data_IF_226245843160
#
_entry.id   IF_226245843160
#
_cell.length_a   1.000
_cell.length_b   1.000
_cell.length_c   1.000
_cell.angle_alpha   90.00
_cell.angle_beta   90.00
_cell.angle_gamma   90.00
#
_symmetry.space_group_name_H-M   'P 1'
#
loop_
_entity.id
_entity.type
_entity.pdbx_description
1 polymer ?
#
# COMPACT_ATOMS: atom_id res chain seq x y z
N UNK A 1 -9.00 -14.65 -20.51
CA UNK A 1 -9.12 -13.50 -19.17
C UNK A 1 -9.05 -12.40 -19.89
N UNK A 2 -9.92 -11.62 -20.28
CA UNK A 2 -9.82 -10.02 -20.60
C UNK A 2 -10.05 -9.28 -19.20
N UNK A 3 -8.98 -8.24 -19.02
CA UNK A 3 -8.84 -7.29 -18.03
C UNK A 3 -10.50 -6.42 -17.86
N UNK A 4 -11.18 -6.23 -16.89
CA UNK A 4 -12.18 -5.35 -16.69
C UNK A 4 -12.12 -3.99 -17.09
N UNK A 5 -12.29 -3.52 -18.27
CA UNK A 5 -12.07 -2.35 -18.51
C UNK A 5 -13.57 -1.64 -18.55
N UNK A 6 -14.48 -2.19 -17.95
CA UNK A 6 -15.62 -1.61 -17.61
C UNK A 6 -16.61 -2.13 -16.30
N UNK A 7 -17.23 -1.20 -15.85
CA UNK A 7 -17.91 -1.77 -14.19
C UNK A 7 -18.70 -2.47 -14.28
N UNK A 8 -19.40 -3.09 -15.05
CA UNK A 8 -19.87 -4.43 -15.36
C UNK A 8 -19.11 -5.78 -15.34
N UNK A 9 -18.31 -5.23 -15.88
CA UNK A 9 -16.84 -6.30 -16.02
C UNK A 9 -16.26 -6.64 -14.46
N UNK A 10 -16.22 -5.54 -13.68
CA UNK A 10 -15.35 -5.43 -12.53
C UNK A 10 -16.61 -5.86 -11.47
N UNK A 11 -18.35 -6.00 -11.98
CA UNK A 11 -19.17 -6.25 -11.28
C UNK A 11 -19.24 -7.89 -11.01
N UNK A 12 -19.10 -8.63 -12.33
CA UNK A 12 -18.98 -9.65 -12.76
C UNK A 12 -18.05 -11.07 -12.44
N UNK A 13 -16.86 -9.81 -12.30
CA UNK A 13 -15.20 -11.02 -11.72
C UNK A 13 -15.83 -10.53 -9.99
N UNK A 14 -16.06 -9.56 -9.18
CA UNK A 14 -16.32 -9.72 -7.97
C UNK A 14 -17.41 -10.28 -7.56
N UNK A 15 -18.71 -10.61 -8.31
CA UNK A 15 -19.54 -11.74 -7.61
C UNK A 15 -18.65 -12.86 -7.93
N UNK A 16 -17.91 -13.72 -9.11
CA UNK A 16 -17.49 -14.84 -9.48
C UNK A 16 -16.25 -15.07 -8.42
N UNK A 17 -15.65 -13.87 -8.15
CA UNK A 17 -14.57 -14.50 -7.04
C UNK A 17 -15.10 -14.63 -5.37
N UNK A 18 -16.42 -14.02 -5.24
CA UNK A 18 -17.10 -13.98 -4.06
C UNK A 18 -17.86 -15.46 -3.95
N UNK A 19 -18.26 -16.08 -5.29
CA UNK A 19 -18.72 -17.21 -4.82
C UNK A 19 -17.44 -18.36 -5.03
N UNK A 20 -16.57 -18.11 -5.85
CA UNK A 20 -15.24 -18.80 -5.31
C UNK A 20 -14.54 -19.23 -4.02
N UNK A 21 -14.41 -18.03 -3.19
CA UNK A 21 -14.32 -17.55 -1.98
C UNK A 21 -15.04 -18.22 -1.04
N UNK A 22 -16.19 -18.70 -1.14
CA UNK A 22 -17.34 -19.16 -0.20
C UNK A 22 -16.71 -20.51 -0.56
N UNK A 23 -16.31 -21.42 -1.47
CA UNK A 23 -15.82 -22.47 -2.02
C UNK A 23 -14.88 -22.47 -1.26
N UNK A 24 -13.45 -22.31 -1.62
CA UNK A 24 -12.02 -22.51 -1.70
C UNK A 24 -11.33 -21.07 -0.43
N UNK A 25 -12.02 -20.43 0.55
CA UNK A 25 -11.71 -19.48 1.32
C UNK A 25 -10.42 -19.77 1.28
N UNK A 26 -9.65 -20.97 1.96
CA UNK A 26 -8.12 -20.83 2.19
C UNK A 26 -6.82 -20.53 0.95
N UNK A 27 -7.60 -21.00 -0.16
CA UNK A 27 -6.95 -20.41 -1.18
C UNK A 27 -6.99 -19.43 -1.75
N UNK A 28 -7.94 -18.88 -1.91
CA UNK A 28 -8.45 -17.44 -2.28
C UNK A 28 -7.36 -16.30 -1.41
N UNK A 29 -7.20 -16.64 0.11
CA UNK A 29 -6.99 -16.46 1.47
C UNK A 29 -5.24 -16.17 0.69
N UNK A 30 -5.02 -17.34 0.27
CA UNK A 30 -3.44 -17.84 0.43
C UNK A 30 -3.09 -17.10 -1.08
N UNK A 31 -4.00 -17.31 -2.15
CA UNK A 31 -3.56 -16.86 -3.47
C UNK A 31 -3.62 -15.23 -3.60
N UNK A 32 -4.33 -14.28 -2.67
CA UNK A 32 -4.29 -13.30 -2.35
C UNK A 32 -3.00 -12.72 -1.76
N UNK A 33 -2.69 -13.03 -0.64
CA UNK A 33 -1.43 -13.33 0.08
C UNK A 33 0.18 -13.19 -0.58
N UNK A 34 0.32 -14.64 -1.10
CA UNK A 34 1.26 -14.97 -1.84
C UNK A 34 1.54 -13.84 -3.34
N UNK A 35 0.60 -13.43 -3.89
CA UNK A 35 0.27 -12.36 -5.01
C UNK A 35 0.64 -11.01 -4.01
N UNK A 36 0.19 -10.74 -3.23
CA UNK A 36 0.73 -9.46 -2.65
C UNK A 36 1.83 -9.18 -2.48
N UNK A 37 2.64 -10.27 -1.79
CA UNK A 37 4.15 -10.40 -1.33
C UNK A 37 5.06 -10.69 -3.04
N UNK A 38 4.60 -11.48 -3.84
CA UNK A 38 5.19 -11.36 -4.67
C UNK A 38 5.04 -9.85 -5.47
N UNK A 39 3.77 -9.34 -5.47
CA UNK A 39 3.75 -7.79 -6.49
C UNK A 39 5.36 -6.22 -5.74
N UNK A 40 4.85 -6.75 -3.88
CA UNK A 40 6.02 -5.66 -3.42
C UNK A 40 7.14 -5.84 -3.29
N UNK A 41 7.52 -7.40 -3.43
CA UNK A 41 8.91 -8.05 -3.74
C UNK A 41 9.84 -7.29 -4.70
N UNK A 42 8.94 -7.68 -5.80
CA UNK A 42 9.80 -7.16 -6.87
C UNK A 42 9.63 -6.16 -7.56
N UNK A 43 8.88 -4.93 -6.58
CA UNK A 43 8.76 -3.29 -6.76
C UNK A 43 7.56 -3.16 -7.99
N UNK A 44 6.77 -4.47 -8.42
CA UNK A 44 5.61 -3.81 -9.46
C UNK A 44 4.79 -2.84 -8.63
N UNK A 45 4.28 -2.09 -9.17
CA UNK A 45 2.80 -1.36 -8.69
C UNK A 45 1.79 -2.16 -9.10
N UNK A 46 0.85 -1.87 -8.18
CA UNK A 46 -0.67 -2.63 -8.24
C UNK A 46 -1.14 -3.02 -6.78
N UNK A 47 -0.33 -2.89 -5.69
CA UNK A 47 -0.61 -3.19 -4.32
C UNK A 47 -1.73 -2.41 -4.01
N UNK A 48 -2.25 -1.22 -4.47
CA UNK A 48 -3.53 -0.63 -4.18
C UNK A 48 -4.84 -1.48 -4.83
N UNK A 49 -4.34 -2.59 -5.90
CA UNK A 49 -5.72 -3.19 -6.28
C UNK A 49 -6.10 -4.37 -5.97
N UNK A 50 -4.83 -4.77 -4.81
CA UNK A 50 -4.98 -5.57 -4.04
C UNK A 50 -5.71 -5.56 -2.85
N UNK A 51 -5.39 -4.27 -2.29
CA UNK A 51 -6.17 -3.83 -1.01
C UNK A 51 -7.35 -3.63 -0.86
N UNK A 52 -7.30 -3.17 -2.04
CA UNK A 52 -9.23 -3.02 -2.92
C UNK A 52 -9.83 -4.30 -2.82
N UNK A 53 -9.47 -5.72 -3.36
CA UNK A 53 -9.86 -6.64 -3.37
C UNK A 53 -10.35 -7.14 -2.18
N UNK A 54 -8.86 -7.45 -1.53
CA UNK A 54 -8.69 -7.63 -0.04
C UNK A 54 -9.96 -7.21 0.56
N UNK A 55 -10.13 -5.99 0.74
CA UNK A 55 -11.60 -5.21 1.15
C UNK A 55 -13.28 -5.28 0.46
N UNK A 56 -12.71 -5.88 -0.57
CA UNK A 56 -14.39 -6.47 -1.43
C UNK A 56 -14.17 -7.98 -1.00
N UNK A 57 -13.15 -8.82 -0.47
CA UNK A 57 -13.55 -9.98 -0.06
C UNK A 57 -13.32 -10.59 1.09
N UNK A 58 -12.97 -9.91 1.87
CA UNK A 58 -12.89 -10.32 3.58
C UNK A 58 -13.17 -9.07 4.30
N UNK A 59 -13.73 -9.40 5.56
CA UNK A 59 -13.67 -8.13 6.68
C UNK A 59 -13.13 -7.75 6.65
N UNK A 60 -13.19 -6.43 7.54
CA UNK A 60 -12.59 -5.41 7.11
C UNK A 60 -11.03 -5.17 8.24
N UNK A 61 -11.51 -6.29 9.32
CA UNK A 61 -10.23 -5.78 10.58
C UNK A 61 -9.18 -7.72 9.82
N UNK A 62 -9.61 -8.38 8.96
CA UNK A 62 -8.98 -8.91 8.38
C UNK A 62 -8.35 -8.68 7.23
N UNK A 63 -8.42 -7.85 6.21
CA UNK A 63 -8.42 -7.62 5.22
C UNK A 63 -7.17 -6.30 5.78
N UNK A 64 -7.38 -5.66 6.59
CA UNK A 64 -6.47 -4.43 7.58
C UNK A 64 -5.12 -5.36 7.62
N UNK A 65 -5.25 -6.31 8.82
CA UNK A 65 -4.41 -7.19 9.29
C UNK A 65 -3.57 -8.03 7.75
N UNK A 66 -4.18 -8.68 6.92
CA UNK A 66 -3.60 -9.09 5.60
C UNK A 66 -2.61 -7.98 4.98
N UNK A 67 -3.38 -6.77 4.54
CA UNK A 67 -2.75 -5.87 3.84
C UNK A 67 -1.10 -5.71 4.45
N UNK A 68 -1.59 -4.84 5.48
CA UNK A 68 -0.63 -5.14 6.28
C UNK A 68 0.48 -5.40 6.38
N UNK A 69 0.53 -6.89 7.07
CA UNK A 69 1.19 -7.73 6.95
C UNK A 69 1.99 -8.43 5.39
N UNK A 70 1.45 -8.07 4.81
CA UNK A 70 1.52 -8.49 3.47
C UNK A 70 2.77 -7.92 2.73
N UNK A 71 2.19 -6.35 3.02
CA UNK A 71 2.87 -5.42 2.83
C UNK A 71 4.46 -5.23 3.52
N UNK A 72 4.72 -5.36 4.66
CA UNK A 72 5.75 -5.75 5.38
C UNK A 72 6.52 -6.82 5.44
N UNK A 73 5.80 -8.12 4.62
CA UNK A 73 6.65 -8.88 4.52
C UNK A 73 7.85 -8.68 2.81
N UNK A 74 6.64 -8.56 2.28
CA UNK A 74 7.45 -7.97 0.66
C UNK A 74 7.80 -7.22 0.33
N UNK A 75 7.72 -5.75 1.30
CA UNK A 75 8.68 -4.77 1.31
C UNK A 75 10.07 -5.04 1.93
N UNK A 76 10.05 -5.93 3.10
CA UNK A 76 11.00 -6.60 3.58
C UNK A 76 12.30 -7.37 2.45
N UNK A 77 11.61 -8.40 1.72
CA UNK A 77 11.73 -9.04 0.72
C UNK A 77 12.75 -7.98 -0.10
N UNK A 78 12.42 -6.94 -0.59
CA UNK A 78 12.23 -6.70 -1.54
C UNK A 78 13.16 -5.47 -0.88
N UNK A 79 13.85 -5.11 -0.04
CA UNK A 79 14.69 -4.74 0.72
C UNK A 79 16.07 -5.67 0.84
N UNK A 80 15.64 -6.54 1.20
CA UNK A 80 16.85 -7.49 1.14
C UNK A 80 17.45 -7.96 -0.44
N UNK A 81 16.41 -7.95 -1.31
CA UNK A 81 16.88 -8.01 -2.94
C UNK A 81 17.85 -6.33 -2.73
N UNK A 82 17.17 -5.80 -3.13
CA UNK A 82 17.62 -4.12 -3.11
C UNK A 82 19.08 -3.82 -2.07
N UNK A 83 19.20 -4.61 -1.14
CA UNK A 83 20.34 -4.43 -0.06
C UNK A 83 21.56 -4.96 -0.96
N UNK A 84 21.68 -6.30 -1.77
CA UNK A 84 22.31 -6.79 -2.11
C UNK A 84 23.07 -6.03 -3.62
N UNK A 85 21.55 -5.96 -4.02
CA UNK A 85 21.90 -5.52 -5.83
C UNK A 85 21.51 -3.77 -6.15
N UNK A 86 21.31 -3.09 -5.18
CA UNK A 86 20.80 -1.70 -5.36
C UNK A 86 21.84 -0.77 -5.04
N UNK A 87 22.60 -0.92 -4.38
CA UNK A 87 23.70 -0.30 -3.75
C UNK A 87 24.35 -0.11 -5.15
N UNK A 88 25.18 -0.93 -5.96
CA UNK A 88 26.11 -0.38 -7.10
C UNK A 88 25.46 0.42 -8.06
N UNK A 89 23.79 0.09 -8.10
CA UNK A 89 22.70 0.05 -9.50
C UNK A 89 22.61 2.50 -9.05
N UNK A 90 22.10 2.13 -7.54
CA UNK A 90 21.72 3.96 -7.32
C UNK A 90 23.22 4.33 -7.22
N UNK A 91 24.07 4.10 -6.80
CA UNK A 91 25.45 4.95 -6.61
C UNK A 91 26.06 4.79 -8.16
N UNK A 92 25.79 4.37 -8.68
CA UNK A 92 26.27 4.39 -10.50
C UNK A 92 25.28 5.49 -11.31
N UNK A 93 23.99 5.51 -11.37
CA UNK A 93 23.17 6.04 -11.46
C UNK A 93 22.83 7.30 -11.03
N UNK A 94 22.64 7.51 -9.77
CA UNK A 94 22.01 8.69 -9.04
C UNK A 94 22.74 8.70 -8.05
N UNK A 95 24.59 9.23 -8.09
CA UNK A 95 25.22 9.26 -7.03
C UNK A 95 24.57 10.42 -5.97
N UNK A 96 24.65 11.59 -6.82
CA UNK A 96 24.58 12.78 -6.07
C UNK A 96 23.11 13.08 -5.19
N UNK A 97 22.38 12.36 -5.51
CA UNK A 97 20.71 11.98 -4.89
C UNK A 97 20.76 10.73 -3.23
N UNK A 98 21.70 9.94 -3.76
CA UNK A 98 21.95 9.00 -2.81
C UNK A 98 22.87 9.84 -1.53
N UNK A 99 23.50 10.50 -1.51
CA UNK A 99 24.73 10.63 -0.71
C UNK A 99 23.45 12.12 0.24
N UNK A 100 22.38 12.64 -0.23
CA UNK A 100 21.65 13.75 0.15
C UNK A 100 20.63 12.73 1.19
N UNK A 101 19.84 11.84 0.73
CA UNK A 101 19.64 10.76 1.12
C UNK A 101 20.02 9.85 2.43
N UNK A 102 20.79 9.43 2.40
CA UNK A 102 22.10 8.98 3.38
C UNK A 102 22.52 9.83 4.45
N UNK A 103 22.66 10.95 3.89
CA UNK A 103 22.37 12.64 4.97
C UNK A 103 21.99 12.53 5.85
N UNK A 104 20.24 13.09 5.04
CA UNK A 104 19.14 12.85 5.88
C UNK A 104 18.74 11.57 6.58
N UNK A 105 18.97 10.51 5.64
CA UNK A 105 18.51 9.20 6.97
C UNK A 105 19.48 9.53 8.31
N UNK A 106 20.65 10.10 7.81
CA UNK A 106 21.77 10.33 9.26
C UNK A 106 21.52 11.40 10.23
N UNK A 107 20.69 12.31 9.56
CA UNK A 107 20.67 13.44 10.58
C UNK A 107 18.95 12.88 11.31
N UNK A 108 18.36 12.27 10.87
CA UNK A 108 17.26 11.79 11.57
C UNK A 108 17.02 10.28 12.49
N UNK A 109 18.82 9.96 12.59
CA UNK A 109 19.17 8.35 12.94
C UNK A 109 17.99 8.17 14.46
N UNK A 110 18.15 8.86 14.97
CA UNK A 110 17.30 8.88 16.60
C UNK A 110 16.01 8.60 16.35
N UNK A 111 14.70 9.12 14.94
CA UNK A 111 13.49 9.29 14.79
C UNK A 111 13.13 8.50 13.46
N UNK A 112 14.08 7.15 13.00
CA UNK A 112 13.74 6.77 11.74
C UNK A 112 12.60 5.98 12.00
N UNK A 113 11.89 5.69 12.80
CA UNK A 113 10.63 4.84 12.84
C UNK A 113 9.60 5.82 12.64
N UNK A 114 9.37 7.37 13.14
CA UNK A 114 8.76 8.29 13.02
C UNK A 114 8.74 8.98 10.84
N UNK A 115 9.86 9.04 10.90
CA UNK A 115 10.36 8.90 9.78
C UNK A 115 9.73 8.29 8.51
N UNK A 116 10.27 6.87 8.81
CA UNK A 116 9.30 6.10 7.42
C UNK A 116 8.04 5.81 7.77
N UNK A 117 7.12 5.84 9.29
CA UNK A 117 6.01 6.13 9.21
C UNK A 117 5.45 7.11 8.63
N UNK A 118 5.86 8.69 8.36
CA UNK A 118 5.57 9.43 7.42
C UNK A 118 5.73 9.64 6.20
N UNK A 119 6.71 9.01 5.68
CA UNK A 119 7.06 8.41 4.29
C UNK A 119 5.90 7.45 4.05
N UNK A 120 5.20 6.96 4.70
CA UNK A 120 4.46 5.46 4.24
C UNK A 120 3.24 6.03 4.38
N UNK A 121 2.44 7.10 5.05
CA UNK A 121 1.46 7.80 5.21
C UNK A 121 1.18 8.68 4.40
N UNK A 122 1.99 9.56 3.95
CA UNK A 122 2.08 10.53 2.77
C UNK A 122 2.12 9.88 1.52
N UNK A 123 1.48 10.04 0.54
CA UNK A 123 2.07 9.85 -1.12
C UNK A 123 3.21 10.88 -1.51
N UNK A 124 3.81 11.48 -1.00
CA UNK A 124 5.52 11.66 -1.52
C UNK A 124 5.85 10.90 -2.30
N UNK A 125 6.23 9.46 -1.73
CA UNK A 125 7.26 8.71 -2.50
C UNK A 125 6.33 7.30 -2.91
N UNK A 126 6.12 6.84 -4.03
CA UNK A 126 5.42 5.60 -4.38
C UNK A 126 6.53 4.44 -3.36
N UNK A 127 5.57 3.68 -2.70
CA UNK A 127 5.91 2.24 -1.94
C UNK A 127 6.91 1.65 -2.57
N UNK A 128 7.11 1.30 -3.91
CA UNK A 128 8.05 0.19 -4.56
C UNK A 128 9.45 0.87 -4.10
N UNK A 129 8.98 2.07 -4.43
CA UNK A 129 10.67 3.38 -4.46
C UNK A 129 11.39 3.39 -3.09
N UNK A 130 10.61 3.72 -2.31
CA UNK A 130 11.02 3.53 -0.41
C UNK A 130 11.38 1.91 -0.11
N UNK A 131 10.98 1.09 -0.53
CA UNK A 131 11.60 -0.52 -0.31
C UNK A 131 12.90 -0.51 -1.15
N UNK A 132 13.06 0.09 -2.36
CA UNK A 132 14.47 0.13 -3.51
C UNK A 132 15.60 1.27 -2.32
N UNK A 133 15.17 1.79 -2.04
CA UNK A 133 15.55 3.40 -1.86
C UNK A 133 16.23 2.78 -0.10
N UNK A 134 15.66 2.14 0.53
CA UNK A 134 16.10 2.76 1.80
C UNK A 134 16.86 1.54 2.16
N UNK A 135 17.15 0.42 1.99
CA UNK A 135 18.64 -0.14 1.74
C UNK A 135 19.88 0.69 1.68
N UNK A 136 19.86 1.05 0.08
CA UNK A 136 20.69 1.66 -0.16
C UNK A 136 21.50 3.23 0.64
N UNK A 137 20.45 3.74 0.70
CA UNK A 137 20.61 4.82 1.85
C UNK A 137 21.17 5.13 3.39
N UNK A 138 20.83 3.21 3.89
CA UNK A 138 21.24 3.04 4.82
C UNK A 138 20.44 2.81 6.01
N UNK A 139 18.91 2.73 5.84
CA UNK A 139 17.63 2.87 6.80
C UNK A 139 17.81 1.36 7.31
N UNK A 140 18.14 1.22 8.84
CA UNK A 140 18.06 0.28 9.39
C UNK A 140 16.78 -1.01 9.01
N UNK A 141 16.86 -2.09 9.37
CA UNK A 141 15.87 -3.14 8.87
C UNK A 141 14.65 -3.19 9.95
N UNK A 142 14.94 -2.98 11.44
CA UNK A 142 13.95 -2.63 12.10
C UNK A 142 12.99 -1.50 11.98
N UNK A 143 13.22 -0.48 11.73
CA UNK A 143 12.30 0.57 12.03
C UNK A 143 11.95 0.82 10.46
N UNK A 144 12.31 -0.12 9.19
CA UNK A 144 11.62 -0.15 8.29
C UNK A 144 10.33 -0.70 7.89
N UNK A 145 10.67 -2.25 8.93
CA UNK A 145 9.56 -3.27 8.67
C UNK A 145 8.47 -2.60 9.41
N UNK A 146 9.13 -2.10 10.52
CA UNK A 146 7.62 -1.77 11.76
C UNK A 146 6.75 -0.50 11.35
N UNK A 147 7.80 0.23 10.72
CA UNK A 147 7.20 2.04 10.19
C UNK A 147 6.38 1.41 8.66
N UNK A 148 6.63 0.07 7.79
CA UNK A 148 6.28 0.09 6.76
C UNK A 148 4.48 -0.92 7.60
N UNK A 149 4.74 -1.52 8.60
CA UNK A 149 3.31 -2.06 8.63
C UNK A 149 2.33 -0.92 9.07
N UNK A 150 2.72 -0.54 10.04
CA UNK A 150 1.95 0.80 10.53
C UNK A 150 1.72 2.24 9.50
N UNK A 151 2.26 2.24 9.05
CA UNK A 151 2.95 3.17 8.19
C UNK A 151 1.82 2.80 7.05
N UNK A 152 1.79 1.65 6.41
CA UNK A 152 0.59 1.51 5.21
C UNK A 152 -0.82 1.33 5.89
N UNK A 153 -1.28 1.31 6.97
CA UNK A 153 -2.26 1.16 7.39
C UNK A 153 -3.16 2.20 7.00
N UNK A 154 -3.42 3.66 6.95
CA UNK A 154 -4.34 4.51 6.68
C UNK A 154 -4.17 5.12 5.35
N UNK A 155 -3.81 4.53 4.36
CA UNK A 155 -4.04 4.47 3.39
C UNK A 155 -4.66 3.35 2.04
N UNK A 156 -4.02 2.19 3.64
CA UNK A 156 -4.89 0.94 2.84
C UNK A 156 -6.22 0.49 3.38
N UNK A 157 -6.44 1.44 4.84
CA UNK A 157 -8.12 1.67 5.51
C UNK A 157 -8.91 2.22 4.15
N UNK A 158 -8.52 3.14 3.22
CA UNK A 158 -9.52 4.05 2.25
C UNK A 158 -9.63 2.88 1.32
N UNK A 159 -8.51 2.36 0.77
CA UNK A 159 -8.80 0.81 0.26
C UNK A 159 -9.51 -0.25 0.45
N UNK A 160 -9.39 -0.82 1.10
CA UNK A 160 -10.13 -1.63 1.92
C UNK A 160 -11.48 -0.73 1.98
N UNK A 161 -11.89 -0.13 2.69
CA UNK A 161 -12.65 0.74 2.65
C UNK A 161 -13.48 1.18 0.90
N UNK A 162 -13.20 0.99 0.36
CA UNK A 162 -13.96 1.27 -1.21
C UNK A 162 -13.52 -0.14 -1.66
N UNK A 163 -12.97 -1.22 -1.46
CA UNK A 163 -13.55 -2.34 -1.76
C UNK A 163 -14.86 -3.07 -1.58
N UNK A 164 -15.13 -2.76 0.36
CA UNK A 164 -16.12 -2.88 1.03
C UNK A 164 -17.27 -2.53 0.36
N UNK A 165 -16.81 -1.18 0.14
CA UNK A 165 -18.17 -0.43 -0.66
C UNK A 165 -18.72 -0.59 -1.93
N UNK A 166 -17.68 -1.08 -2.80
CA UNK A 166 -18.01 -1.96 -4.04
C UNK A 166 -18.45 -3.66 -4.04
N UNK A 167 -18.53 -3.87 -2.72
CA UNK A 167 -19.16 -5.46 -2.59
C UNK A 167 -20.60 -4.70 -2.01
N UNK A 168 -20.66 -3.95 -1.30
CA UNK A 168 -21.98 -3.55 -1.01
C UNK A 168 -22.91 -2.99 -2.13
N UNK A 169 -22.42 -2.15 -3.27
CA UNK A 169 -22.97 -2.04 -4.66
C UNK A 169 -23.13 -2.63 -5.46
N UNK A 170 -22.53 -4.02 -4.87
CA UNK A 170 -22.66 -5.08 -5.73
C UNK A 170 -23.75 -6.33 -5.58
N UNK A 171 -23.77 -6.48 -4.53
CA UNK A 171 -24.65 -7.37 -3.03
C UNK A 171 -26.38 -6.68 -3.87
N UNK A 172 -26.35 -5.19 -3.55
CA UNK A 172 -27.55 -5.05 -3.13
C UNK A 172 -27.81 -4.13 -4.73
N UNK A 173 -29.18 -4.73 -5.07
CA UNK A 173 -29.84 -4.20 -5.86
C UNK A 173 -30.21 -2.45 -5.76
N UNK A 174 -30.34 -2.03 -4.83
CA UNK A 174 -30.37 -0.51 -4.21
C UNK A 174 -29.21 0.03 -4.11
N UNK A 175 -27.69 0.07 -5.02
CA UNK A 175 -27.02 0.34 -4.83
C UNK A 175 -26.87 1.82 -5.03
N UNK A 176 -27.67 2.98 -4.78
CA UNK A 176 -27.57 4.24 -4.78
C UNK A 176 -28.26 5.09 -3.07
N UNK A 177 -27.60 4.09 -1.87
CA UNK A 177 -28.00 5.03 -0.81
C UNK A 177 -26.93 6.19 -0.73
N UNK A 178 -27.68 7.47 -0.60
CA UNK A 178 -27.11 8.61 -0.13
C UNK A 178 -26.08 8.42 0.84
N UNK A 179 -25.92 7.52 1.71
CA UNK A 179 -24.98 7.33 2.83
C UNK A 179 -23.71 6.85 2.29
N UNK A 180 -23.96 5.61 1.08
CA UNK A 180 -22.61 5.29 0.28
C UNK A 180 -21.97 6.33 -0.62
N UNK A 181 -22.63 7.27 -1.05
CA UNK A 181 -22.35 8.50 -1.98
C UNK A 181 -20.90 9.25 -0.71
N UNK A 182 -22.27 9.56 0.32
CA UNK A 182 -21.44 10.59 1.26
C UNK A 182 -20.47 10.01 2.23
N UNK A 183 -20.16 8.67 2.37
CA UNK A 183 -19.06 8.09 2.92
C UNK A 183 -17.72 7.86 1.89
N UNK A 184 -18.37 7.70 0.74
CA UNK A 184 -17.37 7.61 -0.32
C UNK A 184 -16.41 9.68 -0.80
N UNK A 185 -17.25 9.96 -0.30
CA UNK A 185 -17.47 12.09 -0.67
C UNK A 185 -16.03 12.37 0.29
N UNK A 186 -16.33 12.23 1.60
CA UNK A 186 -15.54 12.09 2.96
C UNK A 186 -14.45 11.70 2.45
N UNK A 187 -14.17 10.41 2.68
CA UNK A 187 -13.00 9.31 2.17
C UNK A 187 -12.27 9.88 0.52
N UNK A 188 -12.70 10.77 0.02
CA UNK A 188 -11.96 11.27 -0.92
C UNK A 188 -11.43 12.66 -0.57
N UNK A 189 -12.81 13.14 0.12
CA UNK A 189 -11.62 14.31 0.89
C UNK A 189 -10.67 14.28 1.60
N UNK A 190 -10.81 13.69 2.55
CA UNK A 190 -9.73 12.59 3.32
C UNK A 190 -8.36 12.59 3.12
N UNK A 191 -8.66 11.75 1.72
CA UNK A 191 -7.44 11.77 0.83
C UNK A 191 -6.56 12.95 0.39
N UNK A 192 -7.46 14.08 0.23
CA UNK A 192 -6.82 14.70 -0.05
C UNK A 192 -6.12 15.78 1.18
N UNK A 193 -5.87 15.40 2.35
CA UNK A 193 -6.01 15.96 3.43
C UNK A 193 -4.27 16.26 3.26
N UNK A 194 -3.85 14.68 3.26
CA UNK A 194 -2.02 14.92 3.17
C UNK A 194 -1.68 16.15 1.80
N UNK A 195 -2.29 16.19 0.96
CA UNK A 195 -1.87 16.72 -0.32
C UNK A 195 -1.95 18.41 0.49
N UNK A 196 -3.33 18.83 1.20
CA UNK A 196 -3.48 20.37 1.52
C UNK A 196 -2.40 20.58 2.73
N UNK A 197 -2.01 19.74 3.44
CA UNK A 197 -1.19 19.61 4.56
C UNK A 197 0.54 19.69 4.02
N UNK A 198 0.82 19.35 2.67
CA UNK A 198 1.92 19.02 1.98
C UNK A 198 3.34 20.00 2.50
N UNK A 199 2.57 21.12 2.14
CA UNK A 199 3.31 22.50 2.59
C UNK A 199 3.77 22.95 4.19
N UNK A 200 2.94 22.69 5.07
CA UNK A 200 3.09 23.08 6.50
C UNK A 200 3.87 21.54 6.99
N UNK A 201 4.02 20.15 6.00
CA UNK A 201 4.65 19.09 6.70
C UNK A 201 5.96 19.49 6.59
N UNK A 202 6.44 19.78 5.24
CA UNK A 202 7.34 19.58 4.55
C UNK A 202 8.79 21.18 5.49
N UNK A 203 7.77 21.86 5.81
CA UNK A 203 8.76 23.17 6.46
C UNK A 203 9.17 22.78 8.08
N UNK A 204 8.12 21.60 8.78
CA UNK A 204 8.79 20.99 9.86
C UNK A 204 9.59 20.37 10.28
N UNK A 205 10.35 19.57 8.94
CA UNK A 205 11.42 19.08 8.71
C UNK A 205 12.50 18.99 8.16
N UNK A 206 12.48 20.34 7.42
CA UNK A 206 13.83 21.06 6.75
C UNK A 206 14.13 22.16 7.63
#
# INVERSE_FOLDING_TARGET
>A
MKLPLHIEDAKNLGKLLSQYKDLYYFEVLAGLFITYIFLQTFAIPGSIFLSILSGFLFPFPLALFLVCSCSAVGASLCYLLSSLLGRRLLFKYFPDKAREWTITVKKHKDHLFNYMLFLRMTPLLPNWFINLASPVIGVPIAPFIIGTFFGVAPPSFVAIQAGQTLQNLTSSADAWSWNSILILCVFALLSLVPVLFKQKLQQKFD
#
